data_IF_582383560149
#
_entry.id   IF_582383560149
#
_cell.length_a   1.000
_cell.length_b   1.000
_cell.length_c   1.000
_cell.angle_alpha   90.00
_cell.angle_beta   90.00
_cell.angle_gamma   90.00
#
_symmetry.space_group_name_H-M   'P 1'
#
loop_
_entity.id
_entity.type
_entity.pdbx_description
1 polymer ?
#
# COMPACT_ATOMS: atom_id res chain seq x y z
N UNK A 1 22.51 20.04 6.65
CA UNK A 1 23.07 18.76 7.18
C UNK A 1 21.45 18.17 7.40
N UNK A 2 20.48 17.78 6.31
CA UNK A 2 18.99 17.90 6.62
C UNK A 2 18.47 16.68 5.50
N UNK A 3 19.04 16.09 4.90
CA UNK A 3 17.86 15.32 4.42
C UNK A 3 18.60 13.53 4.17
N UNK A 4 19.21 13.29 5.39
CA UNK A 4 19.74 11.55 5.46
C UNK A 4 18.43 10.69 5.66
N UNK A 5 17.10 11.28 5.95
CA UNK A 5 16.81 10.57 6.48
C UNK A 5 14.99 10.82 5.60
N UNK A 6 15.18 11.79 4.54
CA UNK A 6 14.19 12.16 3.90
C UNK A 6 13.77 11.37 2.89
N UNK A 7 12.14 11.05 2.33
CA UNK A 7 12.40 9.92 1.54
C UNK A 7 12.76 10.61 0.10
N UNK A 8 12.70 9.49 -0.84
CA UNK A 8 13.46 9.75 -2.41
C UNK A 8 12.02 10.25 -2.47
N UNK A 9 11.74 10.57 -4.33
CA UNK A 9 10.69 11.22 -5.22
C UNK A 9 10.08 9.66 -5.13
N UNK A 10 10.38 8.53 -5.52
CA UNK A 10 9.90 6.86 -5.78
C UNK A 10 9.43 6.88 -4.66
N UNK A 11 9.89 6.85 -3.32
CA UNK A 11 9.36 6.59 -2.00
C UNK A 11 7.92 7.41 -2.07
N UNK A 12 8.36 8.59 -2.38
CA UNK A 12 6.82 9.65 -2.01
C UNK A 12 5.69 9.38 -2.88
N UNK A 13 6.31 8.78 -4.06
CA UNK A 13 5.18 8.34 -5.22
C UNK A 13 4.68 7.26 -5.02
N UNK A 14 5.10 6.24 -4.15
CA UNK A 14 4.46 5.19 -3.37
C UNK A 14 3.76 5.01 -2.18
N UNK A 15 4.48 6.15 -1.37
CA UNK A 15 3.45 6.82 -0.50
C UNK A 15 2.48 7.13 -0.79
N UNK A 16 1.98 8.55 -1.81
CA UNK A 16 1.34 9.24 -2.39
C UNK A 16 0.06 8.02 -3.01
N UNK A 17 0.08 7.32 -3.95
CA UNK A 17 -0.61 5.91 -4.31
C UNK A 17 -1.16 5.03 -3.08
N UNK A 18 -0.50 4.93 -2.40
CA UNK A 18 -1.00 4.32 -1.13
C UNK A 18 -2.06 5.29 0.05
N UNK A 19 -1.75 6.31 -0.02
CA UNK A 19 -2.56 7.64 0.49
C UNK A 19 -3.97 7.78 -0.67
N UNK A 20 -3.72 7.61 -1.65
CA UNK A 20 -5.20 7.77 -2.65
C UNK A 20 -5.82 6.57 -2.12
N UNK A 21 -5.20 5.21 -2.82
CA UNK A 21 -5.78 3.50 -2.70
C UNK A 21 -6.70 4.20 -1.62
N UNK A 22 -6.01 4.21 -0.66
CA UNK A 22 -6.64 4.29 1.46
C UNK A 22 -7.72 5.79 1.48
N UNK A 23 -7.79 6.48 0.36
CA UNK A 23 -8.57 7.02 0.55
C UNK A 23 -10.06 7.52 -0.16
N UNK A 24 -9.87 6.53 -0.82
CA UNK A 24 -11.08 6.49 -2.15
C UNK A 24 -11.77 4.75 -2.40
N UNK A 25 -10.98 3.85 -1.93
CA UNK A 25 -11.38 2.48 -1.97
C UNK A 25 -11.35 1.58 -0.29
N UNK A 26 -10.80 2.44 0.75
CA UNK A 26 -10.87 1.55 2.29
C UNK A 26 -11.55 2.92 3.00
N UNK A 27 -10.91 4.08 3.43
CA UNK A 27 -11.53 5.08 4.33
C UNK A 27 -13.01 5.00 3.87
N UNK A 28 -14.04 5.47 2.60
CA UNK A 28 -15.21 5.76 2.74
C UNK A 28 -15.93 4.70 3.43
N UNK A 29 -15.77 3.31 3.67
CA UNK A 29 -16.01 2.06 3.87
C UNK A 29 -15.57 1.49 5.17
N UNK A 30 -14.76 2.01 5.66
CA UNK A 30 -13.99 1.37 6.86
C UNK A 30 -14.50 0.90 8.36
N UNK A 31 -16.05 2.16 8.47
CA UNK A 31 -16.57 2.10 9.54
C UNK A 31 -17.61 1.10 9.79
N UNK A 32 -18.58 0.57 8.40
CA UNK A 32 -19.91 -0.15 8.10
C UNK A 32 -18.78 -1.55 8.42
N UNK A 33 -17.52 -1.50 7.38
CA UNK A 33 -16.41 -2.72 7.62
C UNK A 33 -16.50 -3.36 9.25
N UNK A 34 -15.89 -2.60 10.00
CA UNK A 34 -15.74 -2.68 11.26
C UNK A 34 -16.78 -3.43 12.01
N UNK A 35 -17.96 -2.82 12.16
CA UNK A 35 -19.62 -2.72 12.49
C UNK A 35 -20.18 -4.20 12.02
N UNK A 36 -19.88 -4.25 10.35
CA UNK A 36 -20.46 -5.73 10.19
C UNK A 36 -19.53 -6.24 9.71
N UNK A 37 -17.97 -6.67 10.61
CA UNK A 37 -17.38 -7.86 10.72
C UNK A 37 -16.95 -8.23 8.92
N UNK A 38 -16.93 -7.30 8.06
CA UNK A 38 -16.57 -7.60 6.39
C UNK A 38 -15.66 -7.44 6.62
N UNK A 39 -14.88 -9.02 5.85
CA UNK A 39 -13.18 -9.02 5.05
C UNK A 39 -13.67 -8.30 4.00
N UNK A 40 -13.05 -7.21 3.47
CA UNK A 40 -13.42 -6.58 1.97
C UNK A 40 -12.19 -7.25 1.04
N UNK A 41 -12.48 -8.60 0.08
CA UNK A 41 -11.91 -9.35 -0.83
C UNK A 41 -11.57 -8.54 -1.63
N UNK A 42 -12.33 -7.98 -2.45
CA UNK A 42 -12.29 -7.40 -3.31
C UNK A 42 -11.14 -5.84 -3.25
N UNK A 43 -11.56 -5.44 -2.36
CA UNK A 43 -10.50 -3.98 -1.70
C UNK A 43 -9.40 -4.75 -1.58
N UNK A 44 -8.98 -5.85 -1.30
CA UNK A 44 -7.51 -6.47 -0.58
C UNK A 44 -7.20 -6.95 -1.94
N UNK A 45 -8.06 -7.18 -3.22
CA UNK A 45 -7.45 -7.61 -4.28
C UNK A 45 -6.75 -6.89 -4.99
N UNK A 46 -7.72 -5.31 -5.18
CA UNK A 46 -7.59 -4.38 -5.69
C UNK A 46 -5.88 -3.81 -5.19
N UNK A 47 -6.04 -3.78 -4.31
CA UNK A 47 -4.72 -3.67 -3.23
C UNK A 47 -3.20 -4.44 -4.08
N UNK A 48 -3.64 -5.54 -4.19
CA UNK A 48 -2.66 -6.58 -3.92
C UNK A 48 -2.33 -6.49 -5.79
N UNK A 49 -3.55 -6.07 -6.54
CA UNK A 49 -2.99 -5.56 -7.60
C UNK A 49 -2.24 -4.33 -7.89
N UNK A 50 -1.99 -2.87 -7.32
CA UNK A 50 -1.27 -2.16 -6.84
C UNK A 50 0.22 -2.38 -6.46
N UNK A 51 0.66 -4.15 -6.48
CA UNK A 51 1.71 -4.74 -5.59
C UNK A 51 1.70 -4.55 -4.17
N UNK A 52 0.83 -3.91 -3.30
CA UNK A 52 0.79 -3.57 -1.71
C UNK A 52 0.88 -5.36 -1.01
N UNK A 53 0.38 -5.80 -1.82
CA UNK A 53 0.48 -7.22 -0.98
C UNK A 53 1.31 -8.17 -0.96
N UNK A 54 2.88 -7.48 -1.65
CA UNK A 54 3.98 -8.54 -1.83
C UNK A 54 5.31 -7.19 -2.17
N UNK A 55 5.25 -6.03 -1.29
CA UNK A 55 6.07 -4.77 -1.50
C UNK A 55 7.90 -5.47 -1.87
N UNK A 56 8.22 -6.52 -0.59
CA UNK A 56 9.48 -6.37 -0.81
C UNK A 56 9.66 -7.89 -1.10
N UNK A 57 9.16 -8.76 -1.52
CA UNK A 57 9.41 -9.97 -2.50
C UNK A 57 9.53 -10.38 -4.02
N UNK A 58 10.43 -10.79 -4.38
CA UNK A 58 10.99 -10.63 -5.69
C UNK A 58 10.56 -10.66 -6.40
N UNK A 59 10.46 -9.98 -7.40
CA UNK A 59 9.49 -10.06 -8.82
C UNK A 59 9.43 -11.88 -9.73
N UNK A 60 10.28 -12.19 -9.25
CA UNK A 60 10.45 -13.78 -9.63
C UNK A 60 9.68 -14.48 -8.91
N UNK A 61 9.19 -13.87 -7.66
CA UNK A 61 8.17 -14.68 -6.52
C UNK A 61 7.26 -13.98 -6.90
N UNK A 62 6.46 -13.23 -7.88
CA UNK A 62 5.60 -12.09 -7.74
C UNK A 62 5.40 -11.01 -7.21
N UNK A 63 6.34 -10.76 -6.58
CA UNK A 63 6.26 -9.30 -5.75
C UNK A 63 7.41 -8.00 -6.38
N UNK A 64 6.87 -7.22 -5.93
CA UNK A 64 7.66 -5.76 -7.10
C UNK A 64 9.19 -5.53 -6.51
N UNK A 65 9.73 -5.97 -5.44
CA UNK A 65 11.14 -5.87 -5.22
C UNK A 65 11.55 -5.27 -4.64
N UNK A 66 10.67 -3.60 -4.01
CA UNK A 66 11.12 -2.60 -3.42
C UNK A 66 11.82 -2.88 -1.53
N UNK A 67 11.91 -2.05 -0.71
CA UNK A 67 12.74 -2.12 0.08
C UNK A 67 11.63 -1.95 1.12
N UNK A 68 13.07 -2.46 2.29
CA UNK A 68 11.73 -2.69 3.83
C UNK A 68 11.25 -1.16 3.95
N UNK A 69 11.54 0.01 3.68
CA UNK A 69 11.35 1.47 3.88
C UNK A 69 9.99 1.67 3.05
N UNK A 70 9.66 1.50 1.93
CA UNK A 70 8.66 1.24 1.03
C UNK A 70 7.33 0.10 2.26
N UNK A 71 7.97 -0.48 2.33
CA UNK A 71 6.93 -1.80 2.69
C UNK A 71 6.65 -1.55 4.36
N UNK A 72 6.66 -0.31 5.00
CA UNK A 72 6.51 0.79 6.34
C UNK A 72 5.21 0.71 6.13
#
# INVERSE_FOLDING_TARGET
>A
MTDQFALTEDQIAIQDMARRFTADAITPFAAQWDEDHVFPRETIKAAAELGFAAIYVSEESGGIGLGRLEAA
#
